data_IF_854945649860
#
_entry.id   IF_854945649860
#
_cell.length_a   1.000
_cell.length_b   1.000
_cell.length_c   1.000
_cell.angle_alpha   90.00
_cell.angle_beta   90.00
_cell.angle_gamma   90.00
#
_symmetry.space_group_name_H-M   'P 1'
#
loop_
_entity.id
_entity.type
_entity.pdbx_description
1 polymer ?
#
# COMPACT_ATOMS: atom_id res chain seq x y z
N UNK A 1 18.43 -2.72 -1.99
CA UNK A 1 18.58 -2.70 -1.18
C UNK A 1 17.72 -1.61 -0.02
N UNK A 2 16.58 -1.54 0.71
CA UNK A 2 15.56 -1.63 1.25
C UNK A 2 15.87 0.21 1.34
N UNK A 3 15.16 1.40 1.18
CA UNK A 3 15.13 2.59 1.39
C UNK A 3 15.29 2.48 3.12
N UNK A 4 16.07 3.21 4.02
CA UNK A 4 15.84 3.01 5.35
C UNK A 4 14.71 4.33 5.43
N UNK A 5 14.59 4.98 4.80
CA UNK A 5 13.38 6.17 4.95
C UNK A 5 12.21 5.82 5.08
N UNK A 6 11.76 4.82 4.13
CA UNK A 6 10.45 3.95 3.94
C UNK A 6 10.50 2.71 5.26
N UNK A 7 9.20 2.88 5.66
CA UNK A 7 8.88 2.09 6.58
C UNK A 7 7.09 1.64 6.19
N UNK A 8 7.50 0.19 5.99
CA UNK A 8 5.80 -0.24 6.10
C UNK A 8 5.67 -0.90 6.92
N UNK A 9 4.47 -1.37 7.19
CA UNK A 9 3.56 -2.40 8.26
C UNK A 9 2.43 -3.17 7.77
N UNK A 10 2.29 -4.44 7.88
CA UNK A 10 1.12 -5.37 8.00
C UNK A 10 0.32 -5.33 8.84
N UNK A 11 -1.01 -5.29 8.79
CA UNK A 11 -1.59 -5.96 9.86
C UNK A 11 -2.29 -6.62 9.49
N UNK A 12 -2.70 -8.20 9.62
CA UNK A 12 -4.09 -9.13 9.26
C UNK A 12 -5.24 -8.92 10.18
N UNK A 13 -6.36 -9.28 10.39
CA UNK A 13 -7.31 -8.95 11.13
C UNK A 13 -8.58 -9.16 10.55
N UNK A 14 -9.06 -10.29 10.77
CA UNK A 14 -10.76 -11.09 10.61
C UNK A 14 -10.93 -11.15 9.71
N UNK A 15 -9.51 -11.60 8.48
CA UNK A 15 -9.78 -11.55 6.95
C UNK A 15 -9.38 -10.37 6.30
N UNK A 16 -9.62 -9.26 6.79
CA UNK A 16 -9.01 -8.02 6.15
C UNK A 16 -7.65 -7.87 6.52
N UNK A 17 -7.00 -7.37 5.38
CA UNK A 17 -5.23 -6.92 5.52
C UNK A 17 -5.26 -5.53 5.56
N UNK A 18 -4.53 -4.74 6.15
CA UNK A 18 -4.66 -3.03 5.95
C UNK A 18 -2.77 -2.92 5.93
N UNK A 19 -2.31 -2.15 4.95
CA UNK A 19 -0.80 -1.59 4.52
C UNK A 19 -0.41 -0.65 4.80
N UNK A 20 0.52 -0.41 6.00
CA UNK A 20 0.56 1.51 6.41
C UNK A 20 2.08 1.24 5.54
N UNK A 21 2.39 2.44 4.82
CA UNK A 21 3.61 2.74 4.03
C UNK A 21 3.75 4.18 4.81
N UNK A 22 5.13 4.59 5.31
CA UNK A 22 5.56 5.71 5.73
C UNK A 22 7.25 6.21 5.10
N UNK A 23 7.21 7.35 4.70
CA UNK A 23 8.49 8.22 4.12
C UNK A 23 8.41 8.65 5.75
N UNK A 24 9.63 8.18 6.27
CA UNK A 24 10.39 8.98 7.08
C UNK A 24 11.17 10.28 7.13
N UNK A 25 11.30 10.47 5.99
CA UNK A 25 12.56 11.53 5.61
C UNK A 25 11.66 12.61 4.82
N UNK A 26 12.10 13.64 4.83
CA UNK A 26 11.89 15.14 4.41
C UNK A 26 11.56 15.05 2.85
N UNK A 27 12.35 14.36 2.21
CA UNK A 27 12.87 14.35 0.84
C UNK A 27 11.40 12.96 0.44
N UNK A 28 10.95 13.56 -0.72
CA UNK A 28 10.23 12.49 -1.59
C UNK A 28 10.74 11.38 -1.77
N UNK A 29 10.01 10.04 -1.98
CA UNK A 29 10.49 8.69 -1.98
C UNK A 29 9.03 7.64 -2.97
N UNK A 30 9.85 7.27 -4.25
CA UNK A 30 9.18 6.24 -4.60
C UNK A 30 9.54 5.01 -3.74
N UNK A 31 8.40 3.96 -3.94
CA UNK A 31 8.91 2.68 -3.76
C UNK A 31 7.46 1.37 -4.69
N UNK A 32 8.50 0.67 -4.67
CA UNK A 32 7.07 -0.62 -5.47
C UNK A 32 6.81 -1.70 -4.30
N UNK A 33 5.49 -1.26 -4.23
CA UNK A 33 5.16 -2.63 -3.10
C UNK A 33 4.70 -3.85 -3.93
N UNK A 34 6.05 -4.90 -3.32
CA UNK A 34 6.02 -6.20 -3.79
C UNK A 34 4.93 -7.02 -2.78
N UNK A 35 3.70 -7.90 -3.54
CA UNK A 35 2.95 -8.41 -2.21
C UNK A 35 3.13 -10.08 -3.00
N UNK A 36 3.59 -11.07 -1.96
CA UNK A 36 3.71 -12.35 -2.72
C UNK A 36 2.27 -13.02 -2.27
N UNK A 37 1.11 -12.53 -3.10
CA UNK A 37 -0.30 -12.77 -2.74
C UNK A 37 -0.77 -12.50 -4.08
N UNK A 38 -1.63 -12.97 -4.79
CA UNK A 38 -3.25 -12.72 -5.30
C UNK A 38 -4.08 -11.37 -4.46
N UNK A 39 -3.96 -10.16 -5.36
CA UNK A 39 -4.77 -9.23 -5.13
C UNK A 39 -5.53 -8.49 -6.11
N UNK A 40 -6.55 -7.76 -6.01
CA UNK A 40 -7.23 -7.19 -7.00
C UNK A 40 -7.38 -6.14 -7.24
N UNK A 41 -6.96 -5.41 -5.67
CA UNK A 41 -7.17 -3.66 -5.70
C UNK A 41 -6.36 -3.41 -4.35
N UNK A 42 -5.57 -2.50 -4.24
CA UNK A 42 -5.23 -1.83 -3.00
C UNK A 42 -6.01 -0.25 -2.55
N UNK A 43 -6.97 -0.41 -2.10
CA UNK A 43 -7.76 0.56 -1.67
C UNK A 43 -7.65 1.63 -0.66
N UNK A 44 -6.89 2.90 -1.26
CA UNK A 44 -6.57 4.12 -0.27
C UNK A 44 -7.87 4.26 1.04
N UNK A 45 -7.54 3.76 2.01
CA UNK A 45 -8.06 4.09 2.93
C UNK A 45 -8.34 5.95 3.77
N UNK A 46 -7.22 6.63 3.25
CA UNK A 46 -7.35 7.63 3.68
C UNK A 46 -7.91 9.15 2.48
N UNK A 47 -8.00 8.11 1.17
CA UNK A 47 -8.25 9.02 -0.25
C UNK A 47 -7.10 9.96 -0.53
N UNK A 48 -5.98 9.88 -0.29
CA UNK A 48 -5.09 10.86 -0.68
C UNK A 48 -4.53 10.62 -2.23
N UNK A 49 -4.78 9.38 -2.84
CA UNK A 49 -4.58 8.74 -4.34
C UNK A 49 -5.59 8.29 -4.83
N UNK A 50 -5.64 7.66 -5.94
CA UNK A 50 -6.24 6.36 -6.60
C UNK A 50 -5.76 4.99 -6.05
N UNK A 51 -6.97 4.30 -5.78
CA UNK A 51 -6.51 2.96 -5.81
C UNK A 51 -5.96 2.27 -6.76
N UNK A 52 -4.85 1.55 -6.48
CA UNK A 52 -3.93 0.89 -6.88
C UNK A 52 -4.47 -0.86 -7.70
N UNK A 53 -4.35 -1.07 -8.77
CA UNK A 53 -4.79 -2.34 -9.38
C UNK A 53 -3.28 -3.46 -9.75
N UNK A 54 -3.68 -5.10 -10.35
CA UNK A 54 -2.32 -5.09 -10.49
C UNK A 54 -1.88 -4.82 -11.87
N UNK A 55 -1.19 -4.12 -11.98
CA UNK A 55 -0.55 -3.78 -13.59
C UNK A 55 0.78 -5.10 -13.84
N UNK A 56 0.93 -5.13 -14.81
CA UNK A 56 2.19 -5.80 -15.24
C UNK A 56 3.51 -5.55 -14.46
N UNK A 57 3.33 -4.18 -13.84
CA UNK A 57 4.51 -4.21 -12.65
C UNK A 57 4.00 -3.50 -11.37
N UNK A 58 4.85 -4.55 -10.47
CA UNK A 58 4.45 -4.06 -9.51
C UNK A 58 4.09 -2.68 -9.15
N UNK A 59 2.71 -2.42 -8.25
CA UNK A 59 2.41 -0.68 -8.63
C UNK A 59 3.52 0.12 -7.85
N UNK A 60 3.86 1.07 -8.31
CA UNK A 60 4.26 2.31 -8.07
C UNK A 60 3.48 2.92 -6.97
N UNK A 61 4.21 3.34 -5.64
CA UNK A 61 3.92 4.37 -4.61
C UNK A 61 4.80 5.57 -4.22
N UNK A 62 4.35 6.87 -4.65
CA UNK A 62 4.90 7.83 -4.54
C UNK A 62 4.15 8.26 -3.24
N UNK A 63 4.96 8.88 -2.40
CA UNK A 63 5.31 9.66 -1.06
C UNK A 63 5.99 10.87 -0.94
N UNK A 64 5.11 12.31 -0.56
CA UNK A 64 5.80 13.16 -0.08
C UNK A 64 6.76 13.11 1.23
N UNK A 65 7.63 13.79 1.54
CA UNK A 65 8.17 13.69 2.27
C UNK A 65 7.29 13.89 3.64
N UNK A 66 7.48 13.23 4.65
CA UNK A 66 6.97 12.82 5.74
C UNK A 66 5.53 12.24 5.38
N UNK A 67 5.35 12.23 4.04
CA UNK A 67 3.74 11.30 3.70
C UNK A 67 3.72 9.94 4.00
N UNK A 68 2.50 9.54 3.91
CA UNK A 68 2.01 7.97 4.01
C UNK A 68 0.64 7.74 2.93
N UNK A 69 0.82 6.51 2.92
CA UNK A 69 -0.51 5.68 2.48
C UNK A 69 -0.82 4.37 3.13
N UNK A 70 -2.37 4.58 3.39
CA UNK A 70 -3.11 3.12 4.16
C UNK A 70 -3.90 2.60 3.20
N UNK A 71 -3.16 1.36 2.78
CA UNK A 71 -3.92 0.60 1.80
C UNK A 71 -4.96 -1.02 2.40
N UNK A 72 -5.91 -0.64 2.02
CA UNK A 72 -6.62 -2.21 2.27
C UNK A 72 -6.65 -3.27 1.13
N UNK A 73 -5.87 -4.18 1.27
CA UNK A 73 -5.23 -5.17 0.13
C UNK A 73 -7.21 -5.66 -0.12
N UNK A 74 -7.52 -5.94 -1.38
CA UNK A 74 -8.62 -6.84 -1.46
C UNK A 74 -8.18 -7.63 -2.51
N UNK A 75 -8.62 -9.16 -2.21
CA UNK A 75 -8.41 -10.22 -2.86
C UNK A 75 -9.30 -10.70 -3.96
N UNK A 76 -9.23 -11.75 -4.95
CA UNK A 76 -10.10 -11.93 -5.62
C UNK A 76 -11.27 -12.39 -4.89
N UNK A 77 -12.65 -12.53 -5.07
CA UNK A 77 -14.24 -12.92 -4.32
C UNK A 77 -14.14 -12.36 -2.95
N UNK A 78 -13.29 -11.44 -2.41
CA UNK A 78 -13.39 -11.22 -1.08
C UNK A 78 -14.37 -10.04 -0.94
N UNK A 79 -15.59 -10.34 -0.37
CA UNK A 79 -16.63 -9.25 0.11
C UNK A 79 -16.01 -7.98 1.34
N UNK A 80 -15.45 -6.96 1.02
CA UNK A 80 -15.40 -6.64 2.04
C UNK A 80 -16.66 -5.91 2.54
N UNK A 81 -16.76 -5.63 3.71
CA UNK A 81 -18.26 -4.73 4.28
C UNK A 81 -17.50 -3.34 4.12
N UNK A 82 -18.82 -2.40 4.05
CA UNK A 82 -18.88 -1.02 3.56
C UNK A 82 -17.97 -0.42 4.40
#
# INVERSE_FOLDING_TARGET
AADPALFAHRCDWEGSTVIAVHNLSAQPRTLALELDEEWEALVDLLGQQEDLTPSASAPELELAGHGYRWLRLRRPGQRIAP
#
